data_IF_346628888448
#
_entry.id   IF_346628888448
#
_cell.length_a   1.000
_cell.length_b   1.000
_cell.length_c   1.000
_cell.angle_alpha   90.00
_cell.angle_beta   90.00
_cell.angle_gamma   90.00
#
_symmetry.space_group_name_H-M   'P 1'
#
loop_
_entity.id
_entity.type
_entity.pdbx_description
1 polymer ?
#
# COMPACT_ATOMS: atom_id res chain seq x y z
N UNK A 1 7.57 -27.60 -28.25
CA UNK A 1 5.97 -27.09 -27.16
C UNK A 1 6.68 -26.93 -26.36
N UNK A 2 7.66 -27.75 -25.90
CA UNK A 2 8.14 -27.08 -23.95
C UNK A 2 8.74 -25.90 -24.07
N UNK A 3 9.56 -25.19 -24.94
CA UNK A 3 10.23 -23.83 -24.54
C UNK A 3 9.49 -22.75 -23.89
N UNK A 4 8.35 -22.41 -24.63
CA UNK A 4 7.56 -21.35 -24.31
C UNK A 4 6.16 -21.21 -23.25
N UNK A 5 6.28 -22.61 -22.96
CA UNK A 5 6.02 -22.75 -21.45
C UNK A 5 7.03 -23.31 -20.26
N UNK A 6 7.93 -23.08 -20.33
CA UNK A 6 9.01 -22.30 -19.64
C UNK A 6 9.20 -21.21 -19.39
N UNK A 7 9.45 -20.67 -20.51
CA UNK A 7 9.01 -19.11 -20.72
C UNK A 7 8.64 -18.68 -19.97
N UNK A 8 7.37 -18.82 -19.94
CA UNK A 8 5.88 -18.13 -18.96
C UNK A 8 5.44 -18.65 -17.58
N UNK A 9 6.57 -19.66 -17.44
CA UNK A 9 6.27 -20.34 -15.77
C UNK A 9 8.13 -18.98 -15.22
N UNK A 10 9.08 -19.21 -15.87
CA UNK A 10 9.95 -18.53 -15.43
C UNK A 10 9.49 -16.71 -15.48
N UNK A 11 8.71 -16.26 -16.17
CA UNK A 11 8.23 -14.79 -16.15
C UNK A 11 6.80 -14.88 -15.33
N UNK A 12 6.19 -15.25 -15.09
CA UNK A 12 5.14 -15.76 -13.64
C UNK A 12 5.74 -15.71 -12.18
N UNK A 13 7.14 -16.54 -12.11
CA UNK A 13 7.80 -16.53 -11.10
C UNK A 13 8.55 -15.36 -10.57
N UNK A 14 9.25 -14.59 -11.55
CA UNK A 14 9.64 -13.53 -11.38
C UNK A 14 8.79 -12.54 -11.24
N UNK A 15 8.06 -12.64 -11.86
CA UNK A 15 6.21 -11.61 -11.18
C UNK A 15 6.30 -12.01 -9.40
N UNK A 16 6.12 -13.09 -8.92
CA UNK A 16 5.45 -13.92 -7.77
C UNK A 16 6.58 -13.19 -6.87
N UNK A 17 7.97 -13.19 -7.36
CA UNK A 17 9.21 -12.90 -6.51
C UNK A 17 8.75 -11.07 -5.92
N UNK A 18 8.64 -10.62 -6.99
CA UNK A 18 8.67 -9.25 -6.93
C UNK A 18 7.05 -8.88 -5.93
N UNK A 19 6.13 -9.60 -6.42
CA UNK A 19 5.39 -9.23 -5.18
C UNK A 19 4.74 -9.76 -3.75
N UNK A 20 6.00 -10.95 -3.85
CA UNK A 20 6.29 -11.20 -2.43
C UNK A 20 7.10 -10.19 -1.67
N UNK A 21 8.13 -9.66 -2.47
CA UNK A 21 9.39 -8.74 -1.61
C UNK A 21 8.20 -7.26 -1.63
N UNK A 22 7.23 -7.06 -2.43
CA UNK A 22 6.25 -5.78 -1.84
C UNK A 22 5.59 -6.13 -0.43
N UNK A 23 5.11 -7.41 -0.59
CA UNK A 23 4.47 -7.82 0.74
C UNK A 23 5.35 -7.54 1.78
N UNK A 24 6.93 -7.82 1.78
CA UNK A 24 7.65 -7.72 2.75
C UNK A 24 8.01 -6.14 2.97
N UNK A 25 7.94 -5.44 2.20
CA UNK A 25 8.12 -4.01 2.42
C UNK A 25 6.78 -3.05 2.91
N UNK A 26 6.16 -3.84 2.63
CA UNK A 26 4.59 -3.07 3.31
C UNK A 26 4.24 -3.68 4.76
N UNK A 27 4.97 -4.65 5.13
CA UNK A 27 5.28 -5.25 6.61
C UNK A 27 6.28 -4.61 6.94
N UNK A 28 7.16 -4.05 6.57
CA UNK A 28 8.48 -3.21 7.02
C UNK A 28 7.72 -1.76 7.33
N UNK A 29 6.97 -1.24 6.78
CA UNK A 29 6.64 0.16 6.42
C UNK A 29 5.04 -0.45 7.91
N UNK A 30 4.82 -1.31 8.04
CA UNK A 30 3.83 -0.87 8.81
C UNK A 30 4.53 -1.15 10.30
N UNK A 31 5.79 -1.87 10.51
CA UNK A 31 5.81 -2.21 11.64
C UNK A 31 6.66 -0.43 12.03
N UNK A 32 7.14 0.74 10.79
CA UNK A 32 7.92 1.23 11.12
C UNK A 32 6.84 2.35 11.49
N UNK A 33 5.63 2.77 10.46
CA UNK A 33 4.12 2.93 11.37
C UNK A 33 4.19 2.93 12.74
N UNK A 34 4.13 1.34 13.00
CA UNK A 34 3.93 1.40 14.33
C UNK A 34 4.79 2.30 15.48
N UNK A 35 5.99 2.12 14.66
CA UNK A 35 7.16 2.52 15.89
C UNK A 35 7.45 3.75 15.59
N UNK A 36 6.76 4.62 15.06
CA UNK A 36 6.82 5.77 14.15
C UNK A 36 8.39 6.37 13.90
N UNK A 37 8.81 5.01 13.55
CA UNK A 37 10.69 5.41 12.54
C UNK A 37 10.07 5.75 11.64
N UNK A 38 10.55 7.07 11.27
CA UNK A 38 10.84 7.90 9.67
C UNK A 38 11.62 7.52 9.33
N UNK A 39 12.71 7.01 9.52
CA UNK A 39 13.75 6.62 8.84
C UNK A 39 13.70 5.49 7.93
N UNK A 40 12.98 4.45 8.78
CA UNK A 40 12.85 3.42 8.51
C UNK A 40 11.64 3.53 6.97
N UNK A 41 10.43 4.56 7.93
CA UNK A 41 9.78 4.34 6.94
C UNK A 41 10.13 5.20 5.51
N UNK A 42 10.99 6.01 5.45
CA UNK A 42 11.71 6.62 4.15
C UNK A 42 12.12 5.77 3.45
N UNK A 43 12.77 4.58 3.67
CA UNK A 43 13.87 3.45 3.29
C UNK A 43 12.65 2.45 2.46
N UNK A 44 12.23 2.64 3.43
CA UNK A 44 10.86 1.52 2.94
C UNK A 44 10.19 1.75 1.97
N UNK A 45 9.34 2.89 1.75
CA UNK A 45 9.05 3.95 0.61
C UNK A 45 9.81 4.08 -0.25
N UNK A 46 10.92 4.24 -0.29
CA UNK A 46 11.77 4.55 -1.97
C UNK A 46 12.14 2.95 -2.22
N UNK A 47 12.38 2.35 -1.11
CA UNK A 47 12.48 0.47 -1.70
C UNK A 47 10.98 0.14 -2.32
N UNK A 48 9.61 0.45 -2.35
CA UNK A 48 8.44 0.26 -2.44
C UNK A 48 8.19 0.70 -4.31
N UNK A 49 8.73 2.15 -4.13
CA UNK A 49 8.51 2.89 -5.45
C UNK A 49 9.39 1.49 -6.68
N UNK A 50 10.77 1.33 -6.11
CA UNK A 50 11.81 0.72 -7.22
C UNK A 50 10.93 -1.01 -7.16
N UNK A 51 10.42 -1.46 -6.20
CA UNK A 51 9.59 -2.71 -6.48
C UNK A 51 8.68 -2.60 -7.42
N UNK A 52 7.64 -1.02 -7.66
CA UNK A 52 6.65 -1.14 -7.81
C UNK A 52 7.22 -1.04 -9.79
N UNK A 53 8.20 -0.28 -9.65
CA UNK A 53 8.70 -0.38 -11.01
C UNK A 53 9.07 -1.38 -11.76
N UNK A 54 9.70 -2.18 -11.16
CA UNK A 54 10.15 -3.54 -11.60
C UNK A 54 8.53 -4.51 -12.15
N UNK A 55 7.40 -4.92 -10.94
CA UNK A 55 6.31 -5.16 -11.00
C UNK A 55 5.52 -4.79 -12.28
N UNK A 56 5.73 -3.13 -12.52
CA UNK A 56 4.97 -2.62 -13.98
C UNK A 56 5.74 -3.07 -15.50
N UNK A 57 7.26 -3.44 -15.37
CA UNK A 57 7.55 -3.64 -16.30
C UNK A 57 7.43 -5.37 -16.70
N UNK A 58 7.23 -6.12 -15.37
CA UNK A 58 6.95 -7.41 -15.50
C UNK A 58 5.87 -7.89 -16.15
N UNK A 59 4.50 -7.13 -15.11
CA UNK A 59 3.68 -6.38 -15.86
C UNK A 59 3.67 -7.21 -17.77
N UNK A 60 4.06 -6.05 -18.03
CA UNK A 60 4.27 -5.44 -19.47
C UNK A 60 4.89 -6.92 -20.62
N UNK A 61 6.01 -7.76 -19.42
CA UNK A 61 6.29 -8.94 -20.23
C UNK A 61 5.62 -10.22 -20.12
N UNK A 62 5.13 -10.20 -18.96
CA UNK A 62 3.82 -11.31 -18.61
C UNK A 62 2.55 -11.26 -19.69
N UNK A 63 2.37 -9.80 -19.99
CA UNK A 63 1.27 -9.66 -21.26
C UNK A 63 1.38 -9.93 -22.44
N UNK A 64 2.77 -9.86 -22.65
CA UNK A 64 3.45 -10.46 -23.95
C UNK A 64 3.72 -11.64 -24.20
N UNK A 65 3.98 -12.22 -22.86
CA UNK A 65 4.60 -13.79 -23.00
C UNK A 65 3.13 -14.05 -23.17
N UNK A 66 1.72 -13.97 -22.38
CA UNK A 66 0.93 -14.21 -22.45
C UNK A 66 -0.01 -14.30 -23.45
N UNK A 67 -0.05 -13.30 -24.26
CA UNK A 67 -0.41 -12.95 -25.88
C UNK A 67 0.15 -13.93 -26.84
N UNK A 68 1.55 -14.43 -26.60
CA UNK A 68 2.22 -15.44 -27.86
C UNK A 68 1.92 -17.11 -27.17
N UNK A 69 1.39 -16.81 -25.89
CA UNK A 69 1.10 -18.44 -25.40
C UNK A 69 -0.13 -19.02 -25.83
N UNK A 70 -1.00 -17.91 -25.76
CA UNK A 70 -2.17 -17.47 -26.63
C UNK A 70 -2.67 -17.89 -27.70
N UNK A 71 -1.84 -17.02 -28.84
CA UNK A 71 -1.48 -17.56 -29.89
C UNK A 71 -1.43 -19.42 -30.32
N UNK A 72 -0.27 -19.76 -29.81
CA UNK A 72 -0.01 -20.48 -29.86
C UNK A 72 -1.00 -22.28 -29.47
N UNK A 73 -1.94 -21.65 -28.90
CA UNK A 73 -3.25 -22.82 -28.58
C UNK A 73 -3.87 -22.19 -29.18
N UNK A 74 -4.29 -21.15 -30.40
CA UNK A 74 -5.53 -20.43 -30.63
C UNK A 74 -6.86 -19.85 -29.97
N UNK A 75 -6.23 -19.26 -28.88
CA UNK A 75 -6.83 -18.03 -28.09
C UNK A 75 -6.65 -16.62 -28.96
N UNK A 76 -7.34 -15.82 -28.33
CA UNK A 76 -7.43 -14.61 -28.89
C UNK A 76 -6.37 -13.76 -28.21
N UNK A 77 -5.68 -12.92 -28.69
CA UNK A 77 -4.96 -11.85 -27.73
C UNK A 77 -5.37 -11.65 -26.59
N UNK A 78 -5.92 -11.75 -25.96
CA UNK A 78 -6.69 -11.17 -24.87
C UNK A 78 -6.80 -12.14 -23.59
N UNK A 79 -6.50 -13.52 -24.16
CA UNK A 79 -6.25 -14.69 -23.16
C UNK A 79 -6.08 -14.39 -21.97
N UNK A 80 -6.31 -14.84 -20.77
CA UNK A 80 -5.81 -14.72 -19.56
C UNK A 80 -5.44 -16.38 -19.41
N UNK A 81 -4.84 -15.99 -18.13
CA UNK A 81 -3.93 -17.64 -18.09
C UNK A 81 -4.81 -18.95 -18.17
N UNK A 82 -6.02 -18.61 -17.36
CA UNK A 82 -6.72 -19.66 -16.96
C UNK A 82 -7.39 -19.95 -18.23
N UNK A 83 -7.79 -19.91 -19.50
CA UNK A 83 -7.63 -20.72 -20.75
C UNK A 83 -6.44 -21.36 -21.61
N UNK A 84 -5.16 -20.30 -21.01
CA UNK A 84 -4.23 -21.36 -21.04
C UNK A 84 -3.84 -22.82 -20.71
N UNK A 85 -4.16 -22.31 -19.34
CA UNK A 85 -4.21 -23.73 -17.99
C UNK A 85 -4.79 -24.75 -18.79
N UNK A 86 -6.17 -24.17 -19.22
CA UNK A 86 -6.79 -25.25 -19.71
C UNK A 86 -6.60 -26.49 -21.15
N UNK A 87 -5.83 -25.57 -21.70
CA UNK A 87 -5.38 -26.17 -23.42
C UNK A 87 -3.85 -26.85 -22.81
N UNK A 88 -3.14 -26.79 -21.86
CA UNK A 88 -1.80 -26.79 -21.28
C UNK A 88 -2.21 -28.13 -21.37
N UNK A 89 -1.10 -29.22 -21.25
CA UNK A 89 -1.03 -30.60 -21.33
C UNK A 89 -0.23 -30.52 -19.97
N UNK A 90 -0.14 -32.01 -19.15
CA UNK A 90 0.37 -32.25 -17.85
C UNK A 90 1.62 -32.68 -18.37
N UNK A 91 2.80 -32.47 -17.42
CA UNK A 91 2.65 -31.84 -15.99
C UNK A 91 2.27 -30.06 -16.28
N UNK A 92 2.65 -29.13 -16.86
CA UNK A 92 3.12 -27.94 -17.00
C UNK A 92 1.40 -27.81 -16.69
N UNK A 93 0.34 -28.29 -16.72
CA UNK A 93 -0.82 -27.31 -16.19
C UNK A 93 -1.06 -27.49 -14.62
N UNK A 94 -0.39 -28.62 -13.89
CA UNK A 94 -0.34 -28.36 -12.81
C UNK A 94 0.46 -26.82 -12.24
N UNK A 95 1.68 -27.11 -12.68
CA UNK A 95 2.46 -25.66 -12.35
C UNK A 95 1.80 -24.27 -12.34
N UNK A 96 1.55 -24.19 -13.57
CA UNK A 96 0.86 -23.01 -13.93
C UNK A 96 -0.59 -22.41 -13.14
N UNK A 97 -1.20 -23.72 -12.70
CA UNK A 97 -2.32 -23.60 -12.08
C UNK A 97 -1.94 -22.84 -10.30
N UNK A 98 -0.69 -23.71 -10.00
CA UNK A 98 -0.30 -23.43 -8.62
C UNK A 98 0.37 -21.76 -8.50
N UNK A 99 1.29 -21.11 -9.63
CA UNK A 99 1.35 -20.31 -9.85
C UNK A 99 0.16 -19.71 -9.95
N UNK A 100 -0.71 -19.50 -10.68
CA UNK A 100 -2.28 -18.73 -10.67
C UNK A 100 -2.71 -18.35 -9.32
N UNK A 101 -2.75 -19.43 -8.53
CA UNK A 101 -3.26 -19.38 -7.04
C UNK A 101 -2.87 -18.63 -6.27
N UNK A 102 -1.13 -18.18 -5.96
CA UNK A 102 -0.13 -18.04 -5.55
C UNK A 102 -0.24 -16.33 -5.59
N UNK A 103 -0.47 -16.48 -7.36
CA UNK A 103 -0.17 -14.96 -7.63
C UNK A 103 -1.57 -14.10 -7.32
N UNK A 104 -2.84 -14.53 -7.01
CA UNK A 104 -3.89 -14.67 -6.96
C UNK A 104 -4.01 -13.69 -4.94
N UNK A 105 -3.36 -14.95 -4.20
CA UNK A 105 -3.42 -14.40 -2.65
C UNK A 105 -2.25 -13.07 -2.63
N UNK A 106 -1.42 -12.97 -2.86
CA UNK A 106 -0.23 -12.42 -3.33
C UNK A 106 -0.95 -10.57 -3.73
N UNK A 107 -2.00 -11.05 -4.95
CA UNK A 107 -2.82 -9.69 -4.86
C UNK A 107 -3.55 -9.03 -3.94
N UNK A 108 -3.94 -9.97 -2.92
CA UNK A 108 -4.88 -9.86 -1.99
C UNK A 108 -4.21 -9.10 -0.70
N UNK A 109 -3.57 -10.29 -0.45
CA UNK A 109 -2.70 -9.24 0.67
C UNK A 109 -1.66 -8.18 0.27
N UNK A 110 -1.35 -7.85 -0.61
CA UNK A 110 -0.89 -6.44 -1.44
C UNK A 110 -1.93 -5.70 -0.84
N UNK A 111 -2.66 -5.30 -1.71
CA UNK A 111 -4.24 -4.65 -1.33
C UNK A 111 -4.57 -4.56 0.22
N UNK A 112 -4.64 -5.57 0.65
CA UNK A 112 -4.94 -5.30 2.32
C UNK A 112 -4.58 -4.92 2.61
N UNK A 113 -3.07 -5.11 2.71
CA UNK A 113 -1.87 -3.90 3.99
C UNK A 113 -1.75 -2.65 3.17
N UNK A 114 -1.98 -2.73 2.01
CA UNK A 114 -1.91 -0.73 1.44
C UNK A 114 -3.24 -0.47 2.18
N UNK A 115 -4.15 -0.98 2.21
CA UNK A 115 -5.13 -0.21 3.23
C UNK A 115 -5.23 -0.17 4.64
N UNK A 116 -4.75 -1.23 4.98
CA UNK A 116 -4.33 -0.86 6.83
C UNK A 116 -3.06 -0.12 6.62
N UNK A 117 -2.24 -0.02 6.03
CA UNK A 117 -1.00 0.84 5.91
C UNK A 117 -1.71 2.47 6.45
N UNK A 118 -2.25 2.49 5.01
CA UNK A 118 -2.99 3.97 5.09
C UNK A 118 -4.29 4.40 5.92
N UNK A 119 -5.05 3.39 7.08
CA UNK A 119 -5.78 4.11 7.87
C UNK A 119 -4.58 3.76 8.99
N UNK A 120 -3.94 3.20 9.09
CA UNK A 120 -2.85 3.52 10.28
C UNK A 120 -2.13 4.99 10.03
N UNK A 121 -1.97 5.06 8.80
CA UNK A 121 -1.30 6.75 8.36
C UNK A 121 -2.04 8.15 8.40
N UNK A 122 -3.43 7.53 8.22
CA UNK A 122 -4.63 8.34 8.50
C UNK A 122 -4.56 8.72 9.79
N UNK A 123 -5.00 7.58 10.73
CA UNK A 123 -5.24 7.90 11.93
C UNK A 123 -4.09 8.31 12.81
N UNK A 124 -2.67 8.35 12.63
CA UNK A 124 -1.75 8.84 13.36
C UNK A 124 -1.86 10.18 13.07
N UNK A 125 -1.97 10.92 11.46
CA UNK A 125 -2.03 12.03 11.14
C UNK A 125 -2.91 13.05 12.06
N UNK A 126 -4.33 12.27 12.17
CA UNK A 126 -5.32 12.57 12.77
C UNK A 126 -5.18 13.02 14.12
N UNK A 127 -4.54 12.10 14.78
CA UNK A 127 -4.04 12.21 16.15
C UNK A 127 -3.24 13.34 16.52
N UNK A 128 -2.40 13.64 15.62
CA UNK A 128 -1.25 14.41 15.56
C UNK A 128 -1.83 15.76 15.42
N UNK A 129 -3.12 16.10 14.19
CA UNK A 129 -3.87 16.93 14.09
C UNK A 129 -4.01 17.84 15.32
N UNK A 130 -5.19 16.69 15.87
CA UNK A 130 -6.11 16.94 17.02
C UNK A 130 -4.82 17.83 18.60
N UNK A 131 -3.66 16.94 18.77
CA UNK A 131 -2.74 17.42 19.51
C UNK A 131 -2.51 19.08 19.39
N UNK A 132 -2.19 19.19 17.78
CA UNK A 132 -1.34 20.37 17.64
C UNK A 132 -2.74 21.25 17.88
N UNK A 133 -3.82 21.38 17.07
CA UNK A 133 -4.81 22.32 17.55
C UNK A 133 -5.29 22.56 18.83
N UNK A 134 -5.04 21.53 20.09
CA UNK A 134 -5.00 21.23 21.02
C UNK A 134 -4.28 22.54 21.68
N UNK A 135 -3.02 22.30 21.63
CA UNK A 135 -1.75 23.23 21.73
C UNK A 135 -2.01 24.37 20.99
N UNK A 136 -2.59 24.68 20.14
CA UNK A 136 -2.52 26.09 19.58
C UNK A 136 -4.11 27.09 20.20
N UNK A 137 -5.16 26.49 20.36
CA UNK A 137 -5.95 26.76 21.05
C UNK A 137 -5.28 26.98 22.47
N UNK A 138 -4.93 26.06 23.50
CA UNK A 138 -4.10 26.60 24.56
C UNK A 138 -3.04 27.67 25.07
N UNK A 139 -1.90 27.99 23.69
CA UNK A 139 -1.52 28.93 23.57
C UNK A 139 -1.98 30.45 23.43
N UNK A 140 -2.89 30.12 22.67
CA UNK A 140 -3.67 31.83 21.70
C UNK A 140 -4.61 32.15 22.69
N UNK A 141 -4.25 31.72 24.68
CA UNK A 141 -5.13 32.13 25.44
C UNK A 141 -4.04 32.50 26.37
N UNK A 142 -3.12 32.47 26.52
CA UNK A 142 -1.64 33.66 27.45
C UNK A 142 -1.48 34.73 26.87
N UNK A 143 -2.15 35.54 26.13
CA UNK A 143 -1.98 36.95 26.34
C UNK A 143 -2.94 37.47 27.00
N UNK A 144 -3.55 36.83 27.98
CA UNK A 144 -4.42 37.58 29.02
C UNK A 144 -3.96 38.17 30.22
N UNK A 145 -2.48 38.75 30.18
CA UNK A 145 -1.63 39.17 30.78
C UNK A 145 -0.71 40.15 30.17
N UNK A 146 -1.12 41.22 29.98
CA UNK A 146 -0.63 42.48 29.02
C UNK A 146 0.32 43.09 30.09
N UNK A 147 1.42 43.35 29.72
CA UNK A 147 2.48 43.61 30.69
C UNK A 147 2.45 45.38 31.12
N UNK A 148 0.94 45.71 30.90
CA UNK A 148 0.47 47.58 31.38
C UNK A 148 -0.58 47.20 32.54
N UNK A 149 -1.11 46.26 33.06
CA UNK A 149 -1.84 46.56 34.24
C UNK A 149 -3.29 46.93 33.83
N UNK A 150 -3.96 47.06 32.70
CA UNK A 150 -4.59 47.58 32.49
C UNK A 150 -5.99 46.02 31.82
N UNK A 151 -6.81 45.81 32.35
CA UNK A 151 -7.70 45.10 32.10
C UNK A 151 -8.70 45.51 31.29
N UNK A 152 -8.31 44.63 30.30
CA UNK A 152 -9.77 44.80 28.91
C UNK A 152 -11.00 44.43 29.45
N UNK A 153 -11.79 45.12 29.33
CA UNK A 153 -13.76 44.77 30.11
C UNK A 153 -13.81 44.41 28.96
N UNK A 154 -14.15 42.58 28.43
CA UNK A 154 -14.94 42.17 28.16
C UNK A 154 -16.44 42.75 27.96
N UNK A 155 -16.94 43.70 26.98
CA UNK A 155 -18.47 44.10 26.77
C UNK A 155 -19.50 42.53 27.18
N UNK A 156 -20.17 43.20 28.24
CA UNK A 156 -21.73 42.51 28.52
C UNK A 156 -22.11 41.74 27.34
N UNK A 157 -21.77 40.15 27.31
CA UNK A 157 -22.04 39.10 26.69
C UNK A 157 -21.52 37.62 26.36
N UNK A 158 -20.67 37.42 27.68
CA UNK A 158 -20.59 36.37 27.73
C UNK A 158 -20.66 35.18 28.83
N UNK A 159 -21.40 34.75 28.96
CA UNK A 159 -22.00 33.66 30.14
C UNK A 159 -21.17 32.84 30.86
N UNK A 160 -20.27 33.24 31.28
CA UNK A 160 -19.78 32.31 33.06
C UNK A 160 -20.35 31.53 33.68
N UNK A 161 -20.69 29.96 32.67
CA UNK A 161 -21.21 28.59 33.72
C UNK A 161 -20.88 27.85 33.51
N UNK A 162 -19.35 27.65 34.31
CA UNK A 162 -18.89 26.53 34.71
C UNK A 162 -18.22 26.84 36.46
N UNK A 163 -19.08 26.48 36.60
CA UNK A 163 -19.09 26.48 38.30
C UNK A 163 -19.03 24.46 38.53
N UNK A 164 -17.77 24.48 38.83
CA UNK A 164 -17.62 23.75 39.99
C UNK A 164 -17.06 21.94 39.18
N UNK A 165 -16.02 21.14 39.16
CA UNK A 165 -15.75 19.64 39.63
C UNK A 165 -16.70 18.99 39.27
#
# INVERSE_FOLDING_TARGET
MATGTVELVDILDARGASMEEMVRLLEEERQAIISFDTERLQVAAARKVHVAALMEELDGTCRVALARAGERHGLADNATLSPIIARTPQPDRAELAAIQVKLGSLASDIRRMLDDNRRLLESSLTTIGRSLSFFQSRFKVAETYGGSGQMVERGANAGLLRREI
#
